data_IF_818807610315
#
_entry.id   IF_818807610315
#
_cell.length_a   1.000
_cell.length_b   1.000
_cell.length_c   1.000
_cell.angle_alpha   90.00
_cell.angle_beta   90.00
_cell.angle_gamma   90.00
#
_symmetry.space_group_name_H-M   'P 1'
#
loop_
_entity.id
_entity.type
_entity.pdbx_description
1 polymer ?
#
# COMPACT_ATOMS: atom_id res chain seq x y z
N UNK A 1 -0.74 -18.73 4.13
CA UNK A 1 -0.47 -17.78 3.02
C UNK A 1 0.44 -18.14 2.12
N UNK A 2 0.05 -17.20 0.91
CA UNK A 2 0.33 -17.27 -0.31
C UNK A 2 1.69 -17.24 -0.93
N UNK A 3 2.18 -17.81 -2.18
CA UNK A 3 3.14 -18.20 -3.05
C UNK A 3 4.06 -16.77 -2.83
N UNK A 4 3.08 -15.68 -3.68
CA UNK A 4 3.61 -14.36 -3.99
C UNK A 4 3.71 -13.35 -2.58
N UNK A 5 3.04 -13.77 -1.52
CA UNK A 5 3.31 -12.87 -0.69
C UNK A 5 4.88 -12.80 0.04
N UNK A 6 5.07 -14.54 0.32
CA UNK A 6 6.43 -14.78 0.88
C UNK A 6 7.44 -14.40 -0.39
N UNK A 7 7.50 -14.36 -1.86
CA UNK A 7 8.38 -14.08 -2.45
C UNK A 7 8.20 -12.39 -2.42
N UNK A 8 7.74 -12.04 -1.90
CA UNK A 8 7.62 -10.41 -1.72
C UNK A 8 8.22 -10.13 -0.82
N UNK A 9 8.17 -10.73 0.75
CA UNK A 9 9.43 -10.35 1.65
C UNK A 9 10.73 -10.66 1.28
N UNK A 10 10.99 -12.08 1.03
CA UNK A 10 12.35 -12.72 0.54
C UNK A 10 13.12 -11.09 -0.94
N UNK A 11 12.37 -10.80 -1.69
CA UNK A 11 12.71 -10.13 -2.67
C UNK A 11 13.09 -8.76 -1.88
N UNK A 12 12.07 -8.04 -0.98
CA UNK A 12 12.44 -7.16 -0.11
C UNK A 12 13.72 -6.90 0.37
N UNK A 13 13.97 -8.47 1.31
CA UNK A 13 15.23 -9.01 2.14
C UNK A 13 16.35 -8.81 1.22
N UNK A 14 16.19 -8.98 0.07
CA UNK A 14 16.99 -9.42 -1.00
C UNK A 14 17.74 -7.80 -1.53
N UNK A 15 16.78 -6.82 -1.55
CA UNK A 15 16.93 -5.13 -2.18
C UNK A 15 17.41 -4.70 -1.00
N UNK A 16 17.34 -4.98 0.34
CA UNK A 16 17.47 -4.55 2.11
C UNK A 16 19.22 -4.90 1.95
N UNK A 17 19.11 -6.48 1.44
CA UNK A 17 20.88 -6.51 1.80
C UNK A 17 21.73 -6.16 0.42
N UNK A 18 20.85 -5.26 -0.07
CA UNK A 18 21.93 -5.13 -1.27
C UNK A 18 22.06 -3.46 -1.09
N UNK A 19 21.30 -2.54 0.08
CA UNK A 19 21.70 -1.57 0.31
C UNK A 19 23.00 -1.42 0.83
N UNK A 20 23.46 -1.88 1.92
CA UNK A 20 24.57 -2.29 2.71
C UNK A 20 25.44 -3.64 2.90
N UNK A 21 26.08 -3.77 1.73
CA UNK A 21 26.50 -5.02 1.69
C UNK A 21 27.17 -5.07 3.36
N UNK A 22 27.96 -4.39 3.35
CA UNK A 22 28.56 -4.81 5.38
C UNK A 22 27.16 -5.29 6.06
N UNK A 23 26.10 -5.35 6.01
CA UNK A 23 24.68 -5.25 6.56
C UNK A 23 24.54 -6.29 6.35
N UNK A 24 24.92 -7.63 6.40
CA UNK A 24 24.29 -9.06 5.51
C UNK A 24 23.28 -9.20 6.31
N UNK A 25 22.15 -9.24 6.36
CA UNK A 25 20.76 -9.54 7.40
C UNK A 25 20.86 -10.97 6.81
N UNK A 26 20.21 -11.78 8.21
CA UNK A 26 19.93 -13.11 7.75
C UNK A 26 18.36 -12.79 6.81
N UNK A 27 18.28 -13.94 6.45
CA UNK A 27 16.96 -14.00 5.87
C UNK A 27 15.78 -14.02 6.59
N UNK A 28 14.77 -13.25 6.92
CA UNK A 28 13.72 -13.01 8.25
C UNK A 28 13.05 -14.38 8.18
N UNK A 29 12.54 -14.68 9.42
CA UNK A 29 11.18 -15.64 9.12
C UNK A 29 10.06 -15.23 8.64
N UNK A 30 9.66 -15.76 7.44
CA UNK A 30 7.97 -15.60 7.33
C UNK A 30 7.65 -17.20 7.75
N UNK A 31 6.18 -17.05 8.78
CA UNK A 31 5.34 -17.47 9.42
C UNK A 31 4.14 -17.62 7.87
N UNK A 32 3.16 -18.12 8.49
CA UNK A 32 1.89 -18.44 8.23
C UNK A 32 0.82 -17.41 8.16
N UNK A 33 -0.31 -17.86 8.57
CA UNK A 33 -1.37 -16.75 8.93
C UNK A 33 -1.53 -16.01 10.10
N UNK A 34 -1.48 -14.75 10.58
CA UNK A 34 -1.50 -14.15 11.66
C UNK A 34 -2.67 -14.75 12.75
N UNK A 35 -3.75 -15.46 11.96
CA UNK A 35 -4.52 -16.25 12.88
C UNK A 35 -3.92 -17.12 13.74
N UNK A 36 -2.91 -18.02 12.97
CA UNK A 36 -2.14 -19.46 13.54
C UNK A 36 -1.69 -18.88 14.93
N UNK A 37 -1.36 -17.74 15.78
CA UNK A 37 -0.50 -17.24 16.59
C UNK A 37 -1.25 -17.76 17.69
N UNK A 38 -2.39 -18.35 18.13
CA UNK A 38 -3.08 -19.18 18.81
C UNK A 38 -2.61 -20.27 19.47
N UNK A 39 -2.13 -20.78 20.39
CA UNK A 39 -1.85 -22.26 20.71
C UNK A 39 -3.02 -22.82 21.21
N UNK A 40 -2.89 -24.51 20.75
CA UNK A 40 -3.86 -25.16 21.68
C UNK A 40 -5.33 -25.38 20.45
N UNK A 41 -6.15 -24.13 20.67
CA UNK A 41 -7.46 -23.87 20.38
C UNK A 41 -7.67 -22.94 18.56
N UNK A 42 -6.82 -22.95 18.38
CA UNK A 42 -6.75 -22.18 17.01
C UNK A 42 -7.76 -20.44 17.50
N UNK A 43 -7.97 -19.85 16.20
CA UNK A 43 -8.81 -18.89 16.37
C UNK A 43 -10.68 -19.55 16.29
N UNK A 44 -11.40 -18.35 17.05
CA UNK A 44 -12.86 -18.80 16.98
C UNK A 44 -13.51 -18.30 15.66
N UNK A 45 -13.37 -19.22 14.67
CA UNK A 45 -14.31 -18.09 13.33
C UNK A 45 -15.34 -18.16 12.95
N UNK A 46 -16.10 -19.02 13.98
CA UNK A 46 -17.51 -18.83 14.51
C UNK A 46 -18.05 -17.54 15.51
N UNK A 47 -19.26 -17.37 15.35
CA UNK A 47 -19.68 -16.73 16.78
C UNK A 47 -19.42 -14.77 16.48
N UNK A 48 -20.13 -13.96 17.41
CA UNK A 48 -20.01 -12.66 17.21
C UNK A 48 -18.78 -12.14 17.48
N UNK A 49 -18.45 -10.76 17.31
CA UNK A 49 -17.04 -9.87 17.37
C UNK A 49 -16.82 -10.43 19.05
N UNK A 50 -17.59 -9.89 19.78
CA UNK A 50 -17.42 -10.05 21.20
C UNK A 50 -17.30 -11.73 21.73
N UNK A 51 -17.79 -12.60 21.60
CA UNK A 51 -17.29 -13.88 21.57
C UNK A 51 -16.09 -14.51 21.29
N UNK A 52 -15.38 -13.85 19.89
CA UNK A 52 -14.09 -14.41 19.29
C UNK A 52 -12.97 -13.54 20.30
N UNK A 53 -13.32 -11.94 20.34
CA UNK A 53 -12.66 -11.54 21.56
C UNK A 53 -12.19 -11.79 22.74
N UNK A 54 -13.24 -12.39 23.28
CA UNK A 54 -13.36 -13.03 24.68
C UNK A 54 -12.26 -14.57 24.46
N UNK A 55 -12.57 -15.27 23.28
CA UNK A 55 -11.85 -16.68 23.20
C UNK A 55 -10.79 -15.83 22.95
N UNK A 56 -10.14 -15.64 22.36
CA UNK A 56 -8.93 -14.82 21.83
C UNK A 56 -7.88 -14.32 23.00
N UNK A 57 -8.54 -13.47 23.87
CA UNK A 57 -8.21 -13.11 25.42
C UNK A 57 -7.69 -14.14 25.94
N UNK A 58 -8.26 -15.28 26.50
CA UNK A 58 -8.25 -16.41 27.38
C UNK A 58 -6.92 -17.08 26.52
N UNK A 59 -7.06 -17.14 25.30
CA UNK A 59 -6.24 -18.30 24.57
C UNK A 59 -4.29 -17.35 24.61
N UNK A 60 -3.63 -18.66 24.67
CA UNK A 60 -2.23 -18.45 25.01
C UNK A 60 -1.37 -18.24 23.31
N UNK A 61 -0.24 -17.62 23.49
CA UNK A 61 0.04 -16.91 22.09
C UNK A 61 1.12 -18.33 22.08
N UNK A 62 1.00 -18.59 21.13
CA UNK A 62 1.96 -19.97 20.10
C UNK A 62 3.17 -19.23 20.48
N UNK A 63 4.51 -20.05 20.78
CA UNK A 63 5.69 -19.75 20.97
C UNK A 63 6.65 -20.31 19.52
N UNK A 64 6.01 -21.25 19.20
CA UNK A 64 6.67 -21.63 17.65
C UNK A 64 5.21 -21.66 16.67
N UNK A 65 5.75 -21.43 15.19
CA UNK A 65 5.09 -21.56 13.79
C UNK A 65 5.74 -22.50 13.30
N UNK A 66 5.23 -22.72 12.08
CA UNK A 66 6.20 -23.20 10.51
C UNK A 66 6.66 -22.08 10.10
N UNK A 67 7.72 -21.90 10.10
CA UNK A 67 8.50 -20.79 9.19
C UNK A 67 9.08 -21.54 7.76
N UNK A 68 8.67 -20.84 6.58
CA UNK A 68 8.71 -21.04 5.24
C UNK A 68 10.04 -20.86 4.91
N UNK A 69 10.96 -19.77 5.65
CA UNK A 69 12.29 -19.55 5.36
C UNK A 69 13.05 -20.18 5.79
N UNK A 70 12.76 -21.37 6.75
CA UNK A 70 13.82 -22.43 7.14
C UNK A 70 13.10 -23.76 6.84
N UNK A 71 11.96 -23.66 6.47
CA UNK A 71 10.77 -25.09 6.01
C UNK A 71 11.30 -25.93 7.28
N UNK A 72 11.13 -25.12 9.14
CA UNK A 72 10.81 -26.23 10.01
C UNK A 72 9.51 -25.38 10.78
N UNK A 73 9.97 -25.70 12.25
CA UNK A 73 8.62 -25.08 13.32
C UNK A 73 10.27 -24.28 14.15
N UNK A 74 9.81 -22.46 13.92
CA UNK A 74 10.59 -21.95 14.53
C UNK A 74 10.57 -21.04 16.00
N UNK A 75 10.84 -21.08 16.40
CA UNK A 75 10.23 -19.91 17.70
C UNK A 75 9.57 -18.28 16.90
N UNK A 76 8.62 -18.15 17.16
CA UNK A 76 7.58 -16.86 17.16
C UNK A 76 8.12 -15.48 17.56
N UNK A 77 8.53 -15.63 19.27
CA UNK A 77 9.17 -14.87 20.28
C UNK A 77 10.22 -15.59 20.93
N UNK A 78 11.74 -15.46 19.42
CA UNK A 78 13.09 -15.94 20.43
C UNK A 78 13.62 -15.58 21.72
N UNK A 79 13.21 -16.21 22.69
CA UNK A 79 13.95 -15.46 24.07
C UNK A 79 12.54 -14.66 24.51
N UNK A 80 11.52 -14.31 25.54
CA UNK A 80 11.86 -13.10 26.55
C UNK A 80 12.28 -12.12 26.35
N UNK A 81 13.73 -12.36 26.30
CA UNK A 81 14.58 -11.38 26.21
C UNK A 81 15.24 -11.14 24.79
N UNK A 82 14.59 -12.42 24.07
CA UNK A 82 15.29 -11.65 22.69
C UNK A 82 14.16 -10.60 22.16
N UNK A 83 13.90 -9.56 22.17
CA UNK A 83 13.60 -8.25 20.91
C UNK A 83 12.42 -8.74 20.30
N UNK A 84 11.62 -8.42 21.13
CA UNK A 84 9.94 -7.65 21.01
C UNK A 84 10.50 -6.95 20.27
N UNK A 85 9.74 -6.32 19.07
CA UNK A 85 9.65 -5.33 18.45
C UNK A 85 9.43 -4.04 19.04
N UNK A 86 10.40 -3.33 19.07
CA UNK A 86 9.85 -2.10 19.74
C UNK A 86 8.76 -1.35 19.16
N UNK A 87 8.90 -1.58 17.91
CA UNK A 87 7.83 -0.50 17.04
C UNK A 87 7.24 -1.69 16.32
N UNK A 88 6.12 -1.69 15.65
CA UNK A 88 5.41 -2.26 14.61
C UNK A 88 4.92 -1.35 13.75
N UNK A 89 4.99 -1.53 12.54
CA UNK A 89 4.04 -0.93 11.54
C UNK A 89 3.13 -1.67 10.48
N UNK A 90 2.06 -1.55 10.34
CA UNK A 90 1.01 -2.35 9.82
C UNK A 90 -0.39 -2.13 8.87
N UNK A 91 -0.57 -2.40 8.16
CA UNK A 91 -1.73 -2.24 7.16
C UNK A 91 -2.33 -3.19 7.32
N UNK A 92 -3.09 -3.24 8.41
CA UNK A 92 -4.17 -4.04 8.24
C UNK A 92 -5.66 -3.78 7.30
N UNK A 93 -6.14 -5.18 7.37
CA UNK A 93 -7.03 -5.41 5.78
C UNK A 93 -8.47 -4.63 6.11
N UNK A 94 -9.11 -3.93 5.58
CA UNK A 94 -9.97 -2.35 5.20
C UNK A 94 -11.28 -2.97 4.85
N UNK A 95 -11.68 -4.00 3.80
CA UNK A 95 -12.06 -4.84 2.85
C UNK A 95 -13.82 -5.17 3.93
N UNK A 96 -13.85 -4.97 5.21
CA UNK A 96 -15.25 -5.23 5.97
C UNK A 96 -15.30 -3.87 6.43
N UNK A 97 -14.44 -2.66 6.14
CA UNK A 97 -14.48 -1.36 6.95
C UNK A 97 -14.79 -0.27 5.91
N UNK A 98 -14.28 -0.44 4.97
CA UNK A 98 -14.82 0.12 3.64
C UNK A 98 -15.65 0.30 2.88
N UNK A 99 -15.78 2.20 2.69
CA UNK A 99 -17.07 2.42 1.87
C UNK A 99 -17.12 1.33 0.09
N UNK A 100 -15.94 1.37 -0.01
CA UNK A 100 -15.88 0.60 -1.03
C UNK A 100 -15.77 -1.00 -1.08
N UNK A 101 -15.70 -1.29 0.09
CA UNK A 101 -15.45 -3.01 0.60
C UNK A 101 -17.33 -3.46 1.10
N UNK A 102 -17.19 -4.53 1.46
CA UNK A 102 -18.30 -5.19 1.80
C UNK A 102 -19.18 -4.38 3.03
N UNK A 103 -18.52 -3.64 3.44
CA UNK A 103 -19.16 -2.95 4.82
C UNK A 103 -19.60 -4.46 6.11
N UNK A 104 -19.29 -5.11 6.22
CA UNK A 104 -19.25 -6.14 7.19
C UNK A 104 -19.27 -5.62 8.68
N UNK A 105 -18.09 -4.87 8.63
CA UNK A 105 -17.81 -4.73 10.46
C UNK A 105 -17.53 -5.70 10.86
N UNK A 106 -17.67 -5.48 12.08
CA UNK A 106 -17.45 -6.18 13.44
C UNK A 106 -17.60 -7.78 13.27
N UNK A 107 -18.42 -8.10 11.89
CA UNK A 107 -19.23 -9.68 11.45
C UNK A 107 -18.07 -10.17 10.10
N UNK A 108 -16.90 -9.15 9.89
CA UNK A 108 -16.59 -9.51 8.91
C UNK A 108 -15.70 -10.49 8.72
N UNK A 109 -15.07 -11.32 7.81
CA UNK A 109 -14.11 -12.59 7.68
C UNK A 109 -12.76 -12.06 8.14
N UNK A 110 -12.94 -10.57 8.01
CA UNK A 110 -11.17 -9.85 8.55
C UNK A 110 -11.18 -9.46 9.91
N UNK A 111 -12.12 -9.75 10.56
CA UNK A 111 -12.02 -9.24 12.32
C UNK A 111 -11.16 -10.17 13.15
N UNK A 112 -10.83 -11.63 12.61
CA UNK A 112 -9.54 -12.31 12.84
C UNK A 112 -8.44 -11.90 12.98
N UNK A 113 -7.83 -11.20 11.93
CA UNK A 113 -7.09 -10.47 12.00
C UNK A 113 -6.50 -9.31 12.47
N UNK A 114 -7.80 -8.42 12.72
CA UNK A 114 -7.44 -7.40 13.86
C UNK A 114 -7.50 -8.35 15.59
N UNK A 115 -8.39 -8.97 16.10
CA UNK A 115 -7.91 -9.37 17.01
C UNK A 115 -7.09 -10.35 17.66
N UNK A 116 -6.50 -11.16 16.02
CA UNK A 116 -5.28 -12.21 16.52
C UNK A 116 -3.53 -10.81 16.77
N UNK A 117 -3.82 -9.47 15.86
CA UNK A 117 -2.91 -8.61 16.12
C UNK A 117 -2.72 -8.15 17.07
N UNK A 118 -4.02 -7.86 17.64
CA UNK A 118 -4.21 -6.87 18.92
C UNK A 118 -3.84 -7.87 20.34
N UNK A 119 -3.98 -8.77 20.47
CA UNK A 119 -3.19 -9.87 20.99
C UNK A 119 -1.85 -10.41 21.47
N UNK A 120 -1.74 -10.65 20.42
CA UNK A 120 -0.15 -10.22 19.79
C UNK A 120 0.36 -9.19 20.45
N UNK A 121 0.16 -8.55 20.20
CA UNK A 121 1.24 -6.79 20.90
C UNK A 121 0.79 -6.37 21.76
N UNK A 122 -0.67 -6.91 22.82
CA UNK A 122 -1.21 -6.51 24.12
C UNK A 122 -0.49 -7.28 24.85
N UNK A 123 -0.06 -8.49 24.83
CA UNK A 123 0.92 -9.75 25.74
C UNK A 123 2.26 -9.56 25.42
N UNK A 124 2.73 -9.19 24.31
CA UNK A 124 4.14 -8.64 24.13
C UNK A 124 4.70 -6.99 24.77
N UNK A 125 3.31 -6.41 24.87
CA UNK A 125 4.04 -5.17 25.31
C UNK A 125 4.21 -4.19 24.60
N UNK A 126 4.29 -4.43 23.07
CA UNK A 126 4.73 -3.59 22.02
C UNK A 126 4.88 -2.16 22.66
N UNK A 127 5.67 -1.27 22.69
CA UNK A 127 6.09 -0.09 23.50
C UNK A 127 5.37 0.87 21.82
N UNK A 128 5.28 0.68 21.18
CA UNK A 128 5.10 1.56 19.94
C UNK A 128 4.15 0.86 18.47
N UNK A 129 2.99 1.41 17.99
CA UNK A 129 2.50 0.33 17.01
C UNK A 129 2.09 1.77 16.39
N UNK A 130 1.63 1.78 14.73
CA UNK A 130 1.41 2.40 13.65
C UNK A 130 0.52 1.92 12.96
N UNK A 131 -0.95 1.65 12.77
CA UNK A 131 -1.32 0.92 11.97
C UNK A 131 -2.26 1.70 10.94
N UNK A 132 -2.06 1.52 9.57
CA UNK A 132 -2.96 1.68 8.43
C UNK A 132 -5.03 1.44 8.73
N UNK A 133 -4.94 2.07 8.98
CA UNK A 133 -6.85 1.56 8.74
C UNK A 133 -7.96 2.68 8.60
N UNK A 134 -9.01 2.57 8.67
CA UNK A 134 -10.25 3.46 8.61
C UNK A 134 -11.24 3.72 9.84
N UNK A 135 -10.89 2.58 11.05
CA UNK A 135 -12.24 2.41 11.43
C UNK A 135 -11.53 2.63 13.36
N UNK A 136 -11.51 4.20 13.49
CA UNK A 136 -11.15 4.36 15.10
C UNK A 136 -11.65 3.72 16.17
N UNK A 137 -13.28 3.04 16.22
CA UNK A 137 -13.83 2.11 17.09
C UNK A 137 -13.32 0.97 17.66
N UNK A 138 -13.19 0.54 16.18
CA UNK A 138 -12.40 -0.80 16.32
C UNK A 138 -10.52 -0.81 17.04
N UNK A 139 -10.07 -0.09 16.59
CA UNK A 139 -8.85 0.42 17.64
C UNK A 139 -9.33 0.50 19.00
N UNK A 140 -9.80 1.48 18.82
CA UNK A 140 -10.52 1.57 20.83
C UNK A 140 -10.76 0.60 21.38
N UNK A 141 -11.80 -0.73 21.06
CA UNK A 141 -12.15 -1.70 21.60
C UNK A 141 -11.27 -2.50 21.73
N UNK A 142 -10.32 -2.70 20.61
CA UNK A 142 -9.44 -3.87 20.66
C UNK A 142 -7.65 -3.56 21.63
N UNK A 143 -7.45 -1.85 21.62
CA UNK A 143 -6.38 -1.58 21.95
C UNK A 143 -6.45 -0.48 23.29
N UNK A 144 -7.37 0.23 23.46
CA UNK A 144 -7.67 1.41 24.03
C UNK A 144 -7.76 0.87 25.87
N UNK A 145 -7.31 0.00 26.29
CA UNK A 145 -7.16 -0.65 27.44
C UNK A 145 -5.93 -0.12 27.65
N UNK A 146 -4.72 -0.82 26.80
CA UNK A 146 -3.49 -0.90 27.05
C UNK A 146 -2.97 0.15 26.04
N UNK A 147 -3.14 0.77 24.85
CA UNK A 147 -2.81 1.70 24.42
C UNK A 147 -3.51 3.01 24.65
N UNK A 148 -2.45 4.35 24.50
CA UNK A 148 -3.59 5.38 23.80
C UNK A 148 -3.34 5.68 22.59
N UNK A 149 -4.61 5.97 21.77
CA UNK A 149 -4.40 6.11 20.47
C UNK A 149 -4.69 7.49 19.64
N UNK A 150 -3.71 7.62 18.98
CA UNK A 150 -3.48 8.73 18.63
C UNK A 150 -4.18 8.96 17.06
N UNK A 151 -5.13 9.32 16.55
CA UNK A 151 -5.78 9.01 14.83
C UNK A 151 -4.83 10.41 14.34
N UNK A 152 -3.94 10.01 12.88
CA UNK A 152 -3.89 10.83 12.18
C UNK A 152 -3.97 11.22 10.66
N UNK A 153 -4.79 12.24 10.32
CA UNK A 153 -5.57 12.19 8.98
C UNK A 153 -4.99 12.42 7.98
N UNK A 154 -4.02 11.41 7.14
CA UNK A 154 -2.69 11.71 6.58
C UNK A 154 -3.16 11.86 4.79
N UNK A 155 -2.15 12.75 3.74
CA UNK A 155 -2.75 12.69 2.39
C UNK A 155 -1.19 12.43 1.90
N UNK A 156 -1.07 12.12 1.05
CA UNK A 156 0.49 11.77 -0.27
C UNK A 156 0.88 13.31 0.02
N UNK A 157 0.62 14.45 -0.27
CA UNK A 157 -0.07 15.79 -0.29
C UNK A 157 1.52 16.07 0.94
N UNK A 158 1.05 15.75 1.69
CA UNK A 158 1.62 15.89 3.17
C UNK A 158 3.11 15.53 3.21
N UNK A 159 3.70 14.35 2.42
CA UNK A 159 4.81 13.81 2.15
C UNK A 159 5.23 14.29 0.85
N UNK A 160 4.72 15.56 0.18
CA UNK A 160 5.26 16.21 -1.36
C UNK A 160 4.77 15.31 -2.27
N UNK A 161 4.02 14.05 -2.28
CA UNK A 161 3.73 13.37 -3.42
C UNK A 161 2.22 14.71 -3.88
N UNK A 162 2.09 15.65 -3.79
CA UNK A 162 0.72 16.22 -4.38
C UNK A 162 -0.37 16.05 -5.83
N UNK A 163 0.48 15.26 -6.32
CA UNK A 163 0.28 14.58 -7.87
C UNK A 163 -0.84 12.85 -7.85
N UNK A 164 -0.48 12.73 -6.48
CA UNK A 164 -1.81 11.33 -5.95
C UNK A 164 -2.77 11.67 -4.85
N UNK A 165 -3.71 10.95 -5.26
CA UNK A 165 -4.76 10.41 -4.39
C UNK A 165 -4.74 9.60 -3.73
N UNK A 166 -4.23 9.12 -2.34
CA UNK A 166 -4.37 7.93 -1.55
C UNK A 166 -4.96 8.63 -0.08
N UNK A 167 -5.94 9.52 0.61
CA UNK A 167 -6.02 9.93 1.99
C UNK A 167 -6.56 8.34 2.78
N UNK A 168 -5.75 8.36 3.87
CA UNK A 168 -5.97 7.42 5.02
C UNK A 168 -5.56 7.70 5.84
N UNK A 169 -5.54 7.44 7.16
CA UNK A 169 -5.91 7.22 8.70
C UNK A 169 -4.79 6.76 9.06
N UNK A 170 -4.00 6.77 9.69
CA UNK A 170 -2.84 5.92 10.74
C UNK A 170 -3.23 6.38 12.43
N UNK A 171 -2.90 4.96 12.93
CA UNK A 171 -3.34 5.60 14.62
C UNK A 171 -1.89 5.30 15.13
N UNK A 172 -1.03 6.01 16.05
CA UNK A 172 -0.31 6.19 16.65
C UNK A 172 -0.56 5.00 18.05
N UNK A 173 -0.03 4.40 18.30
CA UNK A 173 -0.54 3.46 19.81
C UNK A 173 0.43 3.45 20.28
N UNK A 174 0.57 3.89 21.51
CA UNK A 174 1.45 4.14 22.79
C UNK A 174 1.20 3.63 23.91
N UNK A 175 1.86 2.14 24.30
CA UNK A 175 1.70 1.53 25.19
C UNK A 175 1.79 2.13 26.84
N UNK A 176 0.45 1.74 27.29
CA UNK A 176 0.58 2.78 28.66
C UNK A 176 1.46 2.65 29.60
N UNK A 177 2.40 1.55 30.03
CA UNK A 177 3.20 1.54 30.92
C UNK A 177 4.71 1.43 30.16
N UNK A 178 4.50 0.65 28.60
CA UNK A 178 5.85 0.60 28.48
C UNK A 178 7.02 1.97 27.65
N UNK A 179 5.87 3.07 27.24
CA UNK A 179 5.88 3.81 26.39
C UNK A 179 5.83 5.33 27.05
N UNK A 180 5.61 6.29 26.51
CA UNK A 180 5.33 7.77 26.81
C UNK A 180 5.38 8.33 25.69
N UNK A 181 4.14 9.25 25.52
CA UNK A 181 4.27 10.61 24.69
C UNK A 181 5.14 11.59 25.18
N UNK A 182 6.15 11.82 24.95
CA UNK A 182 6.90 12.99 24.89
C UNK A 182 6.53 14.50 24.55
N UNK A 183 5.33 14.70 22.90
CA UNK A 183 5.12 15.56 22.27
C UNK A 183 4.00 15.62 21.50
N UNK A 184 2.75 16.42 21.54
CA UNK A 184 1.87 16.14 20.72
C UNK A 184 1.85 15.61 18.61
N UNK A 185 1.41 14.96 18.79
CA UNK A 185 2.35 13.60 17.90
C UNK A 185 1.42 14.78 16.09
N UNK A 186 0.05 14.99 16.49
CA UNK A 186 -0.27 15.91 15.51
C UNK A 186 0.46 17.35 15.32
N UNK A 187 0.68 18.23 16.36
CA UNK A 187 1.54 19.00 16.41
C UNK A 187 2.62 18.90 15.54
N UNK A 188 3.61 18.04 15.98
CA UNK A 188 4.57 17.53 14.86
C UNK A 188 4.78 17.21 13.92
N UNK A 189 3.42 16.65 13.37
CA UNK A 189 2.92 16.18 12.02
C UNK A 189 2.40 17.63 11.08
N UNK A 190 1.74 18.33 11.46
CA UNK A 190 1.57 19.80 10.74
C UNK A 190 3.08 20.18 10.74
N UNK A 191 3.80 20.91 11.72
CA UNK A 191 4.88 21.12 11.49
C UNK A 191 5.87 20.59 10.72
N UNK A 192 6.20 19.01 10.27
CA UNK A 192 6.76 18.55 9.38
C UNK A 192 6.32 18.94 8.17
N UNK A 193 4.93 18.52 8.21
CA UNK A 193 4.50 18.72 6.69
C UNK A 193 4.22 19.72 6.21
N UNK A 194 4.06 21.10 7.28
CA UNK A 194 3.95 22.21 7.09
C UNK A 194 5.26 22.23 5.95
N UNK A 195 6.12 22.13 6.81
CA UNK A 195 7.83 22.26 5.88
C UNK A 195 7.52 21.80 4.25
N UNK A 196 7.58 20.52 4.59
CA UNK A 196 7.45 19.81 2.99
C UNK A 196 6.68 19.92 2.24
N UNK A 197 5.78 20.79 2.29
CA UNK A 197 4.73 21.14 1.56
C UNK A 197 4.87 22.25 0.61
N UNK A 198 6.12 23.15 1.56
CA UNK A 198 6.53 23.96 0.95
C UNK A 198 7.74 23.98 0.17
N UNK A 199 8.60 23.03 0.20
CA UNK A 199 9.61 22.74 -0.75
C UNK A 199 9.26 21.96 -1.84
N UNK A 200 8.02 20.59 -1.99
CA UNK A 200 8.37 19.81 -2.60
C UNK A 200 6.43 19.53 -2.83
N UNK A 201 6.34 19.54 -4.22
CA UNK A 201 4.94 19.65 -4.80
C UNK A 201 5.20 18.96 -6.12
N UNK A 202 4.63 17.33 -6.22
CA UNK A 202 4.53 16.76 -7.46
C UNK A 202 3.41 17.14 -8.53
N UNK A 203 3.04 16.58 -9.14
CA UNK A 203 1.92 16.85 -10.45
C UNK A 203 1.67 15.52 -10.96
N UNK A 204 0.66 15.06 -11.21
CA UNK A 204 0.51 13.82 -12.05
C UNK A 204 1.49 13.29 -12.76
N UNK A 205 1.97 14.86 -14.03
CA UNK A 205 3.21 14.28 -14.80
C UNK A 205 4.19 13.87 -14.60
N UNK A 206 4.65 13.85 -13.18
CA UNK A 206 6.20 14.14 -12.76
C UNK A 206 6.65 12.48 -12.58
N UNK A 207 4.80 11.73 -12.41
CA UNK A 207 5.31 10.07 -12.69
C UNK A 207 5.28 9.79 -13.21
N UNK A 208 5.03 10.34 -14.54
CA UNK A 208 5.08 9.56 -16.45
C UNK A 208 6.50 9.59 -16.71
N UNK A 209 7.20 8.63 -15.75
CA UNK A 209 8.76 8.38 -16.19
C UNK A 209 9.38 6.84 -17.18
N UNK A 210 8.02 6.58 -17.43
CA UNK A 210 8.84 5.05 -18.33
C UNK A 210 8.99 4.73 -19.53
N UNK A 211 10.03 4.46 -19.93
CA UNK A 211 10.36 4.57 -21.42
C UNK A 211 9.92 3.79 -22.24
N UNK A 212 10.03 3.72 -23.40
CA UNK A 212 9.00 2.87 -24.21
C UNK A 212 8.98 1.42 -24.34
N UNK A 213 10.35 1.31 -23.93
CA UNK A 213 10.87 -0.57 -23.80
C UNK A 213 10.26 -0.53 -22.57
N UNK A 214 9.62 -0.22 -21.34
CA UNK A 214 8.99 -0.54 -20.10
C UNK A 214 7.46 -0.79 -20.74
N UNK A 215 6.90 0.39 -21.33
CA UNK A 215 5.73 0.21 -21.75
C UNK A 215 5.48 -0.71 -22.72
N UNK A 216 6.46 -1.06 -23.54
CA UNK A 216 6.12 -2.37 -24.70
C UNK A 216 6.00 -3.82 -23.59
N UNK A 217 6.92 -3.80 -22.72
CA UNK A 217 6.79 -5.23 -21.74
C UNK A 217 5.31 -5.08 -21.23
N UNK A 218 4.84 -3.97 -20.58
CA UNK A 218 3.65 -4.02 -20.16
C UNK A 218 2.46 -4.08 -20.59
N UNK A 219 2.75 -3.69 -22.52
CA UNK A 219 1.41 -4.21 -23.69
C UNK A 219 1.99 -5.88 -23.95
N UNK A 220 2.99 -6.40 -24.01
CA UNK A 220 2.63 -7.67 -23.81
C UNK A 220 2.49 -8.84 -23.29
N UNK A 221 2.75 -8.25 -21.91
CA UNK A 221 2.19 -8.75 -20.81
C UNK A 221 0.55 -8.78 -20.74
N UNK A 222 0.14 -7.56 -20.82
CA UNK A 222 -1.46 -7.29 -21.30
C UNK A 222 -1.93 -8.40 -22.15
N UNK A 223 -1.48 -8.10 -23.13
CA UNK A 223 -1.41 -8.95 -24.74
C UNK A 223 -2.01 -10.35 -24.04
N UNK A 224 -0.76 -11.08 -23.46
CA UNK A 224 -0.89 -11.98 -23.18
C UNK A 224 -1.58 -12.62 -22.20
N UNK A 225 -2.33 -11.99 -21.33
CA UNK A 225 -3.00 -12.01 -20.23
C UNK A 225 -4.61 -12.07 -20.54
N UNK A 226 -4.81 -11.18 -22.29
CA UNK A 226 -5.80 -11.31 -22.77
C UNK A 226 -6.21 -12.22 -24.11
N UNK A 227 -4.86 -13.45 -24.21
CA UNK A 227 -4.87 -14.26 -25.79
C UNK A 227 -4.84 -13.11 -26.49
N UNK A 228 -4.91 -12.11 -26.26
CA UNK A 228 -4.16 -11.26 -27.75
C UNK A 228 -3.12 -11.35 -28.79
N UNK A 229 -2.48 -11.49 -29.95
CA UNK A 229 -1.90 -11.65 -30.57
C UNK A 229 -0.92 -10.24 -30.44
N UNK A 230 0.32 -10.56 -30.09
CA UNK A 230 1.40 -9.85 -30.13
C UNK A 230 1.91 -9.13 -31.27
N UNK A 231 2.08 -8.19 -31.75
CA UNK A 231 2.34 -7.71 -33.05
C UNK A 231 4.06 -7.95 -32.96
N UNK A 232 4.94 -8.80 -33.69
CA UNK A 232 5.90 -9.54 -33.84
C UNK A 232 6.85 -8.43 -34.64
N UNK A 233 6.39 -7.76 -35.38
CA UNK A 233 7.18 -6.80 -36.17
C UNK A 233 7.43 -5.53 -35.64
N UNK A 234 8.19 -5.22 -35.39
CA UNK A 234 9.31 -4.14 -34.76
C UNK A 234 8.17 -2.89 -35.43
N UNK A 235 8.05 -2.25 -37.24
CA UNK A 235 6.85 -1.45 -37.68
C UNK A 235 5.56 -1.75 -37.04
N UNK A 236 4.89 -2.76 -36.66
CA UNK A 236 3.92 -2.48 -36.13
C UNK A 236 4.05 -2.29 -34.25
N UNK A 237 4.42 -2.54 -33.91
CA UNK A 237 4.73 -2.57 -32.14
C UNK A 237 5.32 -1.41 -31.74
N UNK A 238 5.98 -0.39 -32.95
CA UNK A 238 6.82 0.92 -32.71
C UNK A 238 5.70 1.87 -33.26
N UNK A 239 5.13 1.73 -34.87
CA UNK A 239 4.81 2.79 -36.02
C UNK A 239 3.55 4.05 -35.74
N UNK A 240 2.71 2.74 -34.72
CA UNK A 240 1.61 3.50 -34.24
C UNK A 240 1.16 3.16 -32.57
N UNK A 241 1.12 4.37 -32.26
CA UNK A 241 0.34 4.66 -30.49
C UNK A 241 -1.21 3.46 -30.73
N UNK A 242 -1.80 4.16 -32.04
CA UNK A 242 -3.22 3.33 -32.10
C UNK A 242 -3.51 1.83 -31.32
N UNK A 243 -2.30 1.20 -31.60
CA UNK A 243 -1.86 -0.49 -31.32
C UNK A 243 -2.12 -0.48 -29.95
N UNK A 244 -1.61 0.16 -28.75
CA UNK A 244 -1.87 0.63 -27.87
C UNK A 244 -3.32 0.17 -26.78
N UNK A 245 -4.21 1.16 -27.78
CA UNK A 245 -5.98 0.93 -28.09
C UNK A 245 -6.52 -0.18 -28.25
N UNK A 246 -5.93 -1.02 -29.57
CA UNK A 246 -6.18 -2.41 -29.41
C UNK A 246 -6.16 -2.92 -28.50
N UNK A 247 -5.61 -3.28 -27.77
CA UNK A 247 -5.48 -4.39 -26.20
C UNK A 247 -6.75 -4.13 -25.25
N UNK A 248 -7.05 -2.82 -25.38
CA UNK A 248 -8.10 -1.82 -24.75
C UNK A 248 -9.49 -3.14 -25.24
N UNK A 249 -10.23 -3.44 -24.03
CA UNK A 249 -11.88 -3.73 -24.21
C UNK A 249 -12.50 -2.70 -24.67
N UNK A 250 -14.15 -2.84 -25.38
CA UNK A 250 -14.37 -2.11 -25.76
C UNK A 250 -14.98 -1.28 -24.61
N UNK A 251 -15.42 -2.02 -23.68
CA UNK A 251 -15.75 -1.22 -22.55
C UNK A 251 -14.55 0.43 -22.12
N UNK A 252 -13.63 -0.15 -22.35
CA UNK A 252 -12.33 0.76 -21.39
C UNK A 252 -12.17 1.73 -23.00
N UNK A 253 -12.37 1.15 -24.08
CA UNK A 253 -12.58 2.34 -25.45
C UNK A 253 -13.52 3.24 -25.12
N UNK A 254 -14.68 3.03 -24.59
CA UNK A 254 -15.98 3.70 -24.42
C UNK A 254 -15.33 4.27 -23.74
N UNK A 255 -14.79 4.08 -22.72
CA UNK A 255 -14.89 5.05 -21.47
C UNK A 255 -13.79 6.17 -21.57
N UNK A 256 -12.50 6.02 -22.40
CA UNK A 256 -12.06 6.80 -22.97
C UNK A 256 -12.58 7.71 -23.66
N UNK A 257 -13.41 7.52 -24.80
CA UNK A 257 -14.22 8.39 -25.51
C UNK A 257 -15.13 9.35 -24.88
N UNK A 258 -15.80 8.58 -24.00
CA UNK A 258 -16.80 9.46 -23.38
C UNK A 258 -16.16 10.64 -22.11
N UNK A 259 -15.08 10.08 -21.66
CA UNK A 259 -14.02 11.10 -21.20
C UNK A 259 -13.35 12.42 -21.85
N UNK A 260 -12.87 11.59 -22.75
CA UNK A 260 -12.39 12.84 -23.68
C UNK A 260 -13.51 13.80 -24.29
N UNK A 261 -14.41 13.49 -24.55
CA UNK A 261 -16.26 14.50 -24.91
C UNK A 261 -16.16 15.43 -23.57
N UNK A 262 -16.51 14.06 -22.75
CA UNK A 262 -17.24 15.53 -21.38
C UNK A 262 -15.59 16.38 -21.09
N UNK A 263 -14.77 15.80 -21.44
CA UNK A 263 -13.21 16.93 -20.61
C UNK A 263 -13.52 18.38 -21.81
N UNK A 264 -13.61 17.94 -22.81
CA UNK A 264 -13.65 18.68 -24.46
C UNK A 264 -14.88 19.59 -24.48
N UNK A 265 -15.93 19.10 -24.01
CA UNK A 265 -16.74 20.19 -23.70
C UNK A 265 -17.40 20.77 -22.52
N UNK A 266 -16.37 20.14 -21.10
CA UNK A 266 -16.24 21.06 -19.94
C UNK A 266 -15.25 22.09 -20.11
N UNK A 267 -14.28 22.19 -20.40
CA UNK A 267 -12.81 22.69 -20.27
C UNK A 267 -12.53 23.55 -21.98
N UNK A 268 -13.13 23.01 -23.10
CA UNK A 268 -12.63 23.77 -24.26
C UNK A 268 -11.40 23.32 -24.79
N UNK A 269 -10.67 22.91 -24.06
CA UNK A 269 -9.55 21.96 -24.43
C UNK A 269 -9.59 20.96 -24.85
N UNK A 270 -8.68 20.30 -25.75
CA UNK A 270 -8.32 18.42 -26.32
C UNK A 270 -7.92 18.15 -24.75
N UNK A 271 -8.53 16.98 -24.34
CA UNK A 271 -8.11 15.82 -23.93
C UNK A 271 -6.50 15.76 -23.71
N UNK A 272 -6.24 15.70 -24.92
CA UNK A 272 -4.52 15.30 -24.76
C UNK A 272 -3.78 16.72 -25.00
N UNK A 273 -3.84 17.61 -24.85
CA UNK A 273 -3.40 19.20 -24.23
C UNK A 273 -3.16 18.91 -22.47
N UNK A 274 -3.89 18.25 -22.08
CA UNK A 274 -3.32 18.13 -20.61
C UNK A 274 -2.62 17.12 -20.13
N UNK A 275 -1.39 17.78 -19.58
CA UNK A 275 -0.20 16.44 -19.37
C UNK A 275 -0.39 16.00 -18.04
N UNK A 276 -1.55 16.39 -17.41
CA UNK A 276 -1.86 15.87 -15.99
C UNK A 276 -3.42 14.94 -15.78
N UNK A 277 -3.97 14.84 -17.37
CA UNK A 277 -5.38 14.31 -17.64
C UNK A 277 -4.92 13.03 -18.03
N UNK A 278 -5.65 12.13 -16.55
CA UNK A 278 -5.70 10.72 -16.41
C UNK A 278 -6.90 10.34 -15.87
N UNK A 279 -7.51 9.07 -16.61
CA UNK A 279 -8.62 8.44 -16.30
C UNK A 279 -8.86 7.19 -15.16
N UNK A 280 -9.23 6.82 -14.43
CA UNK A 280 -9.29 5.34 -13.92
C UNK A 280 -10.02 4.71 -14.61
N UNK A 281 -10.03 3.20 -15.40
CA UNK A 281 -10.48 2.54 -16.59
C UNK A 281 -11.57 1.71 -16.09
N UNK A 282 -11.47 1.01 -14.55
CA UNK A 282 -12.15 0.17 -13.84
C UNK A 282 -13.84 0.74 -13.48
N UNK A 283 -13.80 2.19 -14.05
CA UNK A 283 -14.94 2.36 -13.14
C UNK A 283 -16.21 2.76 -14.75
N UNK A 284 -17.26 3.07 -14.30
CA UNK A 284 -18.08 3.09 -15.62
C UNK A 284 -18.53 4.45 -15.36
N UNK A 285 -18.01 5.41 -16.40
CA UNK A 285 -18.08 6.89 -16.28
C UNK A 285 -19.30 6.89 -16.70
N UNK A 286 -20.47 6.58 -17.21
CA UNK A 286 -22.05 7.12 -17.46
C UNK A 286 -22.32 7.04 -15.65
N UNK A 287 -22.17 6.54 -14.75
CA UNK A 287 -22.74 6.52 -13.22
C UNK A 287 -21.48 7.41 -12.62
N UNK A 288 -20.28 6.77 -12.50
CA UNK A 288 -19.38 7.46 -11.71
C UNK A 288 -17.99 7.75 -12.26
N UNK A 289 -17.45 8.91 -12.30
CA UNK A 289 -16.31 9.30 -13.21
C UNK A 289 -14.74 9.56 -12.23
N UNK A 290 -14.04 8.55 -11.42
CA UNK A 290 -12.61 9.01 -11.14
C UNK A 290 -11.48 9.48 -12.26
N UNK A 291 -11.09 10.52 -12.18
CA UNK A 291 -10.36 10.73 -13.37
C UNK A 291 -9.50 12.48 -12.61
N UNK A 292 -8.01 13.05 -12.77
CA UNK A 292 -7.66 13.79 -12.68
C UNK A 292 -7.95 15.07 -13.29
N UNK A 293 -8.91 15.01 -14.09
CA UNK A 293 -9.68 16.70 -14.30
C UNK A 293 -10.43 17.47 -13.11
N UNK A 294 -11.07 17.08 -11.89
CA UNK A 294 -11.66 17.14 -11.91
C UNK A 294 -10.67 17.70 -10.06
N UNK A 295 -9.80 16.29 -9.68
CA UNK A 295 -8.99 16.27 -8.46
C UNK A 295 -7.86 17.08 -8.35
N UNK A 296 -7.26 17.43 -10.02
CA UNK A 296 -5.88 17.25 -10.32
C UNK A 296 -4.91 16.64 -9.95
N UNK A 297 -5.75 15.17 -9.48
CA UNK A 297 -4.90 13.78 -8.69
C UNK A 297 -4.87 12.35 -9.49
N UNK A 298 -3.91 11.91 -9.39
CA UNK A 298 -4.18 10.74 -10.15
C UNK A 298 -4.53 9.63 -9.29
N UNK A 299 -6.01 9.11 -10.04
CA UNK A 299 -6.71 8.35 -9.28
C UNK A 299 -5.83 7.23 -8.18
N UNK A 300 -6.49 6.77 -6.90
CA UNK A 300 -6.12 5.61 -6.38
C UNK A 300 -6.68 4.57 -7.05
N UNK A 301 -5.59 3.49 -7.48
CA UNK A 301 -5.81 1.79 -7.74
C UNK A 301 -6.57 1.36 -6.66
N UNK A 302 -7.67 0.90 -6.67
CA UNK A 302 -9.16 0.12 -6.18
C UNK A 302 -8.37 -1.39 -6.46
N UNK A 303 -7.90 -1.68 -7.14
CA UNK A 303 -7.43 -3.23 -7.80
C UNK A 303 -6.44 -3.10 -8.37
N UNK A 304 -5.31 -4.62 -8.63
CA UNK A 304 -3.84 -4.48 -8.81
C UNK A 304 -4.64 -4.75 -10.66
N UNK A 305 -5.86 -5.48 -11.17
CA UNK A 305 -5.96 -5.11 -12.33
C UNK A 305 -6.57 -4.20 -13.14
N UNK A 306 -6.55 -3.14 -12.31
CA UNK A 306 -6.97 -1.54 -12.77
C UNK A 306 -5.89 -0.68 -13.79
N UNK A 307 -6.48 -0.14 -14.48
CA UNK A 307 -5.87 0.41 -15.25
C UNK A 307 -6.30 1.59 -15.28
N UNK A 308 -5.22 3.00 -15.21
CA UNK A 308 -5.54 4.21 -15.22
C UNK A 308 -4.56 4.99 -16.36
N UNK A 309 -5.66 5.39 -17.75
CA UNK A 309 -5.48 5.96 -18.64
C UNK A 309 -4.65 7.37 -18.81
N UNK A 310 -3.76 7.80 -19.62
CA UNK A 310 -3.24 8.97 -19.84
C UNK A 310 -3.47 9.88 -21.30
N UNK A 311 -4.04 10.73 -21.28
CA UNK A 311 -4.53 11.17 -22.99
C UNK A 311 -3.42 11.67 -23.69
N UNK A 312 -2.55 12.58 -22.78
CA UNK A 312 -1.61 13.00 -23.68
C UNK A 312 -0.73 12.03 -24.40
N UNK A 313 -0.05 11.07 -23.84
CA UNK A 313 0.45 9.68 -23.85
C UNK A 313 -0.02 9.13 -25.04
N UNK A 314 -1.71 8.45 -24.50
CA UNK A 314 -2.02 7.88 -25.09
C UNK A 314 -2.12 6.34 -25.05
N UNK A 315 -1.97 6.25 -23.63
CA UNK A 315 -1.93 4.46 -23.22
C UNK A 315 -2.07 5.19 -21.71
N UNK A 316 -2.14 3.53 -20.87
CA UNK A 316 -1.72 3.27 -19.49
C UNK A 316 -0.65 3.62 -18.83
N UNK A 317 -0.76 3.97 -17.45
CA UNK A 317 0.49 3.86 -16.48
C UNK A 317 1.14 2.39 -16.54
N UNK A 318 2.27 2.79 -16.94
CA UNK A 318 3.49 1.39 -16.11
C UNK A 318 2.84 1.04 -14.67
N UNK A 319 3.47 -0.33 -14.25
CA UNK A 319 3.44 -0.48 -12.78
C UNK A 319 4.86 0.31 -11.50
N UNK A 320 5.81 1.09 -12.76
CA UNK A 320 6.89 1.77 -11.84
C UNK A 320 6.33 3.11 -11.96
N UNK A 321 5.14 3.50 -12.78
CA UNK A 321 5.00 5.28 -12.77
C UNK A 321 3.56 4.95 -11.48
N UNK A 322 3.22 3.60 -11.29
CA UNK A 322 2.16 3.56 -10.37
C UNK A 322 3.19 3.80 -9.21
N UNK A 323 4.50 2.94 -8.80
CA UNK A 323 4.94 2.64 -7.73
C UNK A 323 5.23 4.06 -7.94
N UNK A 324 5.93 5.32 -8.18
CA UNK A 324 6.37 6.43 -8.39
C UNK A 324 5.34 6.89 -7.34
N UNK A 325 4.32 6.86 -7.94
CA UNK A 325 2.55 7.72 -7.50
C UNK A 325 2.56 7.13 -5.73
N UNK A 326 2.73 5.90 -5.49
CA UNK A 326 2.91 5.31 -4.10
C UNK A 326 4.42 6.09 -3.17
N UNK A 327 4.67 6.84 -3.84
CA UNK A 327 6.25 7.02 -3.23
C UNK A 327 7.31 5.70 -2.69
N UNK A 328 7.19 5.07 -4.25
CA UNK A 328 8.39 4.10 -3.92
C UNK A 328 9.56 4.56 -4.62
N UNK A 329 10.52 4.52 -4.37
CA UNK A 329 12.43 4.58 -5.15
C UNK A 329 12.04 3.92 -6.58
N UNK A 330 11.22 3.93 -7.28
CA UNK A 330 11.08 3.28 -8.34
C UNK A 330 11.81 3.64 -10.02
N UNK A 331 12.80 4.51 -9.50
CA UNK A 331 13.30 4.88 -10.56
C UNK A 331 15.08 5.30 -10.02
N UNK A 332 15.78 5.42 -10.88
CA UNK A 332 17.36 5.93 -10.45
C UNK A 332 17.17 7.12 -9.27
N UNK A 333 17.04 8.52 -9.91
CA UNK A 333 16.78 9.41 -9.56
C UNK A 333 16.27 9.67 -8.34
N UNK A 334 14.98 8.79 -8.06
CA UNK A 334 14.39 9.10 -6.88
C UNK A 334 15.06 8.28 -5.41
N UNK A 335 15.39 7.27 -6.48
CA UNK A 335 16.59 6.12 -5.29
C UNK A 335 17.49 7.06 -4.80
N UNK A 336 18.39 7.79 -5.71
CA UNK A 336 19.54 8.04 -5.25
C UNK A 336 19.25 9.56 -4.20
N UNK A 337 18.13 10.30 -4.39
CA UNK A 337 18.06 11.17 -3.24
C UNK A 337 17.18 10.42 -2.38
N UNK A 338 16.54 9.17 -2.09
CA UNK A 338 16.31 8.80 -0.61
C UNK A 338 17.04 8.10 -0.48
N UNK A 339 18.48 7.94 -1.08
CA UNK A 339 19.24 7.19 -0.33
C UNK A 339 19.42 5.48 -0.09
N UNK A 340 18.96 4.94 -1.32
CA UNK A 340 18.36 3.59 -1.03
C UNK A 340 18.56 3.13 -2.63
N UNK A 341 17.77 2.03 -3.16
CA UNK A 341 18.56 1.02 -4.19
C UNK A 341 17.21 1.12 -5.39
N UNK A 342 17.08 1.46 -6.47
CA UNK A 342 15.90 1.27 -6.94
C UNK A 342 15.13 -0.18 -6.95
N UNK A 343 13.99 -0.08 -6.78
CA UNK A 343 12.79 -1.16 -6.50
C UNK A 343 12.90 -1.62 -8.00
N UNK A 344 12.81 -2.97 -7.71
CA UNK A 344 13.26 -3.82 -9.08
C UNK A 344 11.83 -3.92 -9.55
N UNK A 345 11.76 -3.18 -10.91
CA UNK A 345 10.42 -3.39 -11.82
C UNK A 345 10.28 -4.96 -12.58
N UNK A 346 11.39 -5.47 -12.72
CA UNK A 346 11.36 -6.06 -13.96
C UNK A 346 10.52 -7.53 -13.87
N UNK A 347 9.36 -7.55 -12.73
CA UNK A 347 8.26 -8.67 -12.39
C UNK A 347 6.94 -7.11 -12.24
N UNK A 348 6.39 -7.25 -13.49
CA UNK A 348 5.60 -6.56 -14.10
C UNK A 348 4.48 -6.72 -12.91
N UNK A 349 3.87 -7.98 -12.86
CA UNK A 349 3.31 -8.83 -11.89
C UNK A 349 3.37 -7.92 -10.72
N UNK A 350 4.13 -8.40 -10.05
CA UNK A 350 4.71 -8.69 -8.78
C UNK A 350 4.92 -6.92 -8.29
N UNK A 351 5.38 -6.14 -9.37
CA UNK A 351 5.14 -4.16 -9.19
C UNK A 351 3.78 -3.56 -9.20
N UNK A 352 2.99 -4.51 -10.12
CA UNK A 352 1.61 -3.87 -10.15
C UNK A 352 0.39 -4.39 -8.31
N UNK A 353 0.87 -5.69 -7.79
CA UNK A 353 0.77 -6.14 -6.99
C UNK A 353 0.82 -5.17 -5.61
N UNK A 354 2.50 -5.05 -5.79
CA UNK A 354 2.63 -4.13 -4.61
C UNK A 354 2.57 -2.95 -4.57
N UNK A 355 1.75 -2.13 -5.38
CA UNK A 355 1.42 -0.92 -5.84
C UNK A 355 -0.33 -0.58 -5.02
N UNK A 356 -0.93 -2.04 -5.70
CA UNK A 356 -2.27 -2.18 -5.35
C UNK A 356 -2.45 -2.40 -3.37
N UNK A 357 -1.59 -3.16 -2.75
CA UNK A 357 -1.52 -3.65 -1.08
C UNK A 357 -0.85 -2.61 -0.48
N UNK A 358 0.07 -2.35 -0.80
CA UNK A 358 1.15 -1.56 0.02
C UNK A 358 0.70 -0.28 0.33
N UNK A 359 1.22 0.60 1.68
CA UNK A 359 0.75 2.19 2.22
C UNK A 359 1.43 2.20 0.83
N UNK A 360 1.20 4.08 1.40
CA UNK A 360 1.97 5.10 0.50
C UNK A 360 3.31 5.29 1.44
N UNK A 361 3.87 5.23 0.58
CA UNK A 361 5.70 4.77 1.38
C UNK A 361 6.10 6.08 1.91
N UNK A 362 6.16 7.00 1.30
CA UNK A 362 6.48 8.46 1.49
C UNK A 362 5.70 9.23 3.17
N UNK A 363 4.33 8.53 2.98
CA UNK A 363 3.21 8.93 4.31
C UNK A 363 3.35 8.25 5.23
N UNK A 364 3.58 6.50 5.56
CA UNK A 364 3.71 6.21 6.32
C UNK A 364 5.24 6.20 6.97
N UNK A 365 6.29 6.53 5.99
CA UNK A 365 7.85 7.17 6.96
C UNK A 365 7.31 8.31 7.36
N UNK A 366 7.13 9.21 6.96
CA UNK A 366 6.03 10.55 7.51
C UNK A 366 5.99 10.06 9.22
N UNK A 367 4.96 9.58 8.91
CA UNK A 367 4.44 8.99 10.10
C UNK A 367 5.25 8.37 10.66
N UNK A 368 5.90 7.63 10.66
CA UNK A 368 7.22 6.88 11.29
C UNK A 368 8.27 7.27 11.95
N UNK A 369 8.56 8.46 11.21
CA UNK A 369 9.60 9.29 11.82
C UNK A 369 8.98 10.02 12.94
N UNK A 370 7.68 10.79 12.57
CA UNK A 370 7.12 11.52 13.68
C UNK A 370 6.54 10.77 14.97
N UNK A 371 6.31 9.80 14.82
CA UNK A 371 5.89 7.83 16.52
C UNK A 371 7.01 8.30 16.95
N UNK A 372 8.15 8.21 16.25
CA UNK A 372 9.55 7.94 16.92
C UNK A 372 10.18 8.92 17.74
N UNK A 373 9.65 10.22 16.62
CA UNK A 373 10.05 11.66 17.85
C UNK A 373 9.71 11.67 19.00
N UNK A 374 8.44 11.51 18.62
CA UNK A 374 6.95 11.77 19.41
C UNK A 374 7.28 10.95 20.81
N UNK A 375 7.47 9.47 20.69
CA UNK A 375 7.00 8.54 21.71
C UNK A 375 8.90 8.11 22.61
N UNK A 376 9.03 7.98 23.17
CA UNK A 376 10.21 7.36 23.95
C UNK A 376 9.80 5.81 24.69
N UNK A 377 10.85 5.30 24.36
CA UNK A 377 10.38 3.99 25.83
C UNK A 377 10.55 4.27 27.36
N UNK A 378 9.74 3.47 28.24
CA UNK A 378 9.86 4.83 29.51
C UNK A 378 10.86 3.43 30.44
#
# INVERSE_FOLDING_TARGET
>A
MKRSCRDSIRDHEVWCNSLDPSIRREPPHVFGDICDVFFDKGFLDEGSFIQKLLHADGAALASHAFCHTHNTYCGLWPGRSAAAADVEVAGLPCTDYSKAGRRQRHEGVTNKVFISHAKRHVELGTPLLILENVCLRTMQKLYGNHYDIYPLYCKPEDSGHSGAARNRVYFVLVHKTNAVMTCDVQYLYDCVTAVIKKHVRTEVSDYLVSSNWEVSLEAAELARSRRLRWPTTAKGAFGKRSWLLSLLTNREKDAIAYAQSLYERKYHSKASSNKNLVLHLGDNPRKYLIWSAASKKLPTRRLASTRLWHFQRRRWLTSREVLLSMGFPANADTAAAMGCPVVPIKDIKKSAHLAGNAMHFGTVSTVLIIALAACQPR
#
